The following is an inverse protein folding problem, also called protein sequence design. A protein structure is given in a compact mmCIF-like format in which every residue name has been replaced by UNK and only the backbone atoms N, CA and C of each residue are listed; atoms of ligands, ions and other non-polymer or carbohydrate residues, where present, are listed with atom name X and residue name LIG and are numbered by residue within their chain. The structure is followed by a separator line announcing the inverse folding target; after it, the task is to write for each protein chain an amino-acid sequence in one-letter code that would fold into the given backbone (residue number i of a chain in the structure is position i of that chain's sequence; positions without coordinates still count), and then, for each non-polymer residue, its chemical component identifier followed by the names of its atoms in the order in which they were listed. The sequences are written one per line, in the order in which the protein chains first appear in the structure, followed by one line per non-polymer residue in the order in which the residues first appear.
data_IF_862875562809
#
_entry.id   IF_862875562809
#
_cell.length_a   1.000
_cell.length_b   1.000
_cell.length_c   1.000
_cell.angle_alpha   90.00
_cell.angle_beta   90.00
_cell.angle_gamma   90.00
#
_symmetry.space_group_name_H-M   'P 1'
#
loop_
_entity.id
_entity.type
_entity.pdbx_description
1 polymer ?
#
# COMPACT_ATOMS: atom_id res chain seq x y z
N UNK A 1 -45.04 -14.44 -12.06
CA UNK A 1 -44.19 -15.19 -11.76
C UNK A 1 -42.64 -14.92 -12.78
N UNK A 2 -42.88 -14.78 -14.08
CA UNK A 2 -40.59 -14.76 -14.90
C UNK A 2 -40.18 -13.49 -14.24
N UNK A 3 -40.80 -12.20 -13.99
CA UNK A 3 -40.25 -11.02 -13.50
C UNK A 3 -39.35 -11.28 -12.39
N UNK A 4 -39.90 -12.48 -11.23
CA UNK A 4 -38.82 -12.09 -10.06
C UNK A 4 -37.82 -13.38 -10.31
N UNK A 5 -37.84 -14.18 -11.42
CA UNK A 5 -36.93 -15.21 -11.40
C UNK A 5 -35.06 -14.33 -12.21
N UNK A 6 -36.09 -13.13 -13.21
CA UNK A 6 -34.77 -12.71 -13.78
C UNK A 6 -34.44 -11.68 -12.75
N UNK A 7 -34.69 -11.03 -11.41
CA UNK A 7 -34.22 -10.64 -11.05
C UNK A 7 -33.26 -11.42 -9.91
N UNK A 8 -33.55 -12.83 -9.70
CA UNK A 8 -32.84 -13.36 -8.35
C UNK A 8 -31.80 -14.07 -9.64
N UNK A 9 -31.63 -14.65 -11.35
CA UNK A 9 -30.34 -14.40 -12.19
C UNK A 9 -29.70 -13.76 -12.35
N UNK A 10 -30.51 -11.63 -12.34
CA UNK A 10 -29.36 -11.15 -11.82
C UNK A 10 -28.47 -10.75 -10.34
N UNK A 11 -29.01 -11.39 -9.66
CA UNK A 11 -28.71 -10.93 -8.06
C UNK A 11 -27.72 -12.03 -7.99
N UNK A 12 -27.50 -13.30 -8.33
CA UNK A 12 -26.65 -14.46 -8.78
C UNK A 12 -25.49 -14.26 -9.18
N UNK A 13 -25.83 -13.45 -10.43
CA UNK A 13 -24.19 -12.79 -11.21
C UNK A 13 -23.96 -11.97 -10.34
N UNK A 14 -24.45 -11.65 -9.47
CA UNK A 14 -23.59 -10.22 -8.91
C UNK A 14 -22.97 -10.51 -8.04
N UNK A 15 -22.90 -12.11 -7.35
CA UNK A 15 -22.37 -12.90 -6.69
C UNK A 15 -20.96 -13.22 -7.15
N UNK A 16 -20.63 -13.43 -8.12
CA UNK A 16 -19.47 -13.48 -8.66
C UNK A 16 -18.83 -12.82 -9.69
N UNK A 17 -19.34 -11.14 -9.17
CA UNK A 17 -18.58 -10.11 -10.24
C UNK A 17 -17.14 -9.63 -9.60
N UNK A 18 -16.07 -10.15 -10.52
CA UNK A 18 -14.79 -9.26 -9.87
C UNK A 18 -14.92 -7.86 -10.05
N UNK A 19 -13.97 -7.54 -9.23
CA UNK A 19 -14.09 -5.53 -8.61
C UNK A 19 -13.67 -4.86 -10.33
N UNK A 20 -14.38 -4.26 -10.64
CA UNK A 20 -14.36 -3.51 -12.12
C UNK A 20 -13.19 -2.68 -11.61
N UNK A 21 -12.21 -1.90 -13.06
CA UNK A 21 -11.35 -0.89 -12.79
C UNK A 21 -12.06 0.14 -12.01
N UNK A 22 -10.98 0.98 -10.84
CA UNK A 22 -11.53 1.92 -10.30
C UNK A 22 -12.60 1.58 -8.65
N UNK A 23 -12.81 0.05 -8.78
CA UNK A 23 -13.53 -0.02 -7.27
C UNK A 23 -13.00 0.15 -6.60
N UNK A 24 -13.35 0.64 -5.41
CA UNK A 24 -12.59 0.63 -3.87
C UNK A 24 -13.27 -0.33 -3.00
N UNK A 25 -12.67 -0.73 -2.64
CA UNK A 25 -12.70 -1.43 -0.85
C UNK A 25 -11.83 -1.36 0.29
N UNK A 26 -11.85 -2.20 1.40
CA UNK A 26 -11.11 -1.69 2.36
C UNK A 26 -10.90 -3.60 2.91
N UNK A 27 -9.80 -3.84 3.34
CA UNK A 27 -9.31 -5.05 3.52
C UNK A 27 -8.19 -4.83 5.29
N UNK A 28 -9.15 -5.02 6.29
CA UNK A 28 -8.83 -4.64 7.86
C UNK A 28 -8.04 -2.97 7.59
N UNK A 29 -7.13 -2.71 7.68
CA UNK A 29 -7.09 -1.18 8.23
C UNK A 29 -6.98 -0.16 6.93
N UNK A 30 -6.54 -1.17 5.30
CA UNK A 30 -6.52 -0.18 4.23
C UNK A 30 -7.28 0.09 3.50
N UNK A 31 -7.30 0.83 2.58
CA UNK A 31 -8.23 0.76 1.78
C UNK A 31 -8.14 0.80 -0.06
N UNK A 32 -7.99 -0.20 -0.63
CA UNK A 32 -7.86 0.12 -2.18
C UNK A 32 -8.16 0.43 -3.04
N UNK A 33 -7.67 0.25 -4.11
CA UNK A 33 -8.32 0.69 -5.52
C UNK A 33 -7.88 -0.50 -6.81
N UNK A 34 -9.26 -0.79 -7.79
CA UNK A 34 -8.37 -1.89 -8.62
C UNK A 34 -7.90 -0.98 -9.62
N UNK A 35 -6.95 -1.24 -10.22
CA UNK A 35 -6.06 -0.91 -11.42
C UNK A 35 -6.23 -1.63 -12.45
N UNK A 36 -6.31 -2.87 -12.51
CA UNK A 36 -6.33 -3.81 -13.25
C UNK A 36 -7.42 -5.52 -12.56
N UNK A 37 -8.35 -5.53 -13.19
CA UNK A 37 -8.92 -6.56 -12.66
C UNK A 37 -8.47 -8.28 -12.74
N UNK A 38 -8.73 -9.33 -12.15
CA UNK A 38 -8.46 -10.45 -11.75
C UNK A 38 -9.30 -11.05 -13.05
N UNK A 39 -8.93 -11.66 -14.14
CA UNK A 39 -9.48 -12.53 -15.53
C UNK A 39 -8.73 -13.95 -15.36
N UNK A 40 -9.07 -14.93 -15.76
CA UNK A 40 -8.88 -16.20 -16.17
C UNK A 40 -7.82 -16.68 -15.41
N UNK A 41 -8.03 -16.94 -14.22
CA UNK A 41 -6.74 -17.60 -13.17
C UNK A 41 -5.29 -16.15 -12.68
N UNK A 42 -5.39 -15.25 -13.46
CA UNK A 42 -4.22 -14.34 -13.46
C UNK A 42 -5.01 -13.39 -12.55
N UNK A 43 -4.03 -12.55 -11.03
CA UNK A 43 -4.12 -12.17 -9.93
C UNK A 43 -4.68 -10.63 -10.55
N UNK A 44 -5.71 -10.07 -10.87
CA UNK A 44 -5.78 -8.15 -10.73
C UNK A 44 -4.96 -7.91 -9.79
N UNK A 45 -4.24 -6.19 -9.70
CA UNK A 45 -3.88 -5.50 -9.60
C UNK A 45 -4.14 -4.38 -8.74
N UNK A 46 -4.07 -4.18 -7.54
CA UNK A 46 -4.53 -2.94 -6.93
C UNK A 46 -3.90 -1.54 -6.53
N UNK A 47 -4.34 -0.51 -6.28
CA UNK A 47 -3.09 0.31 -5.84
C UNK A 47 -3.96 0.35 -3.89
N UNK A 48 -2.57 0.97 -3.30
CA UNK A 48 -3.23 1.39 -1.75
C UNK A 48 -3.27 3.03 -2.03
N UNK A 49 -4.94 3.28 -1.28
CA UNK A 49 -5.44 4.96 -1.21
C UNK A 49 -5.43 5.18 -0.15
N UNK A 50 -5.97 4.88 0.93
CA UNK A 50 -5.54 5.47 2.31
C UNK A 50 -5.95 4.15 3.44
N UNK A 51 -5.81 4.86 4.73
CA UNK A 51 -6.76 4.03 5.89
C UNK A 51 -8.02 3.99 5.85
N UNK A 52 -8.15 2.78 6.07
CA UNK A 52 -9.40 2.58 6.00
C UNK A 52 -10.23 3.36 7.11
N UNK A 53 -11.45 3.17 7.38
CA UNK A 53 -12.18 3.75 8.72
C UNK A 53 -11.79 3.69 9.82
N UNK A 54 -11.55 1.91 10.31
CA UNK A 54 -10.76 0.87 11.23
C UNK A 54 -9.77 1.26 11.42
N UNK A 55 -8.56 1.66 10.53
CA UNK A 55 -7.26 2.10 10.68
C UNK A 55 -7.09 3.22 11.16
N UNK A 56 -8.13 4.38 10.63
CA UNK A 56 -8.21 5.40 11.25
C UNK A 56 -8.67 6.15 12.80
N UNK A 57 -9.41 5.23 12.93
CA UNK A 57 -9.67 4.97 14.38
C UNK A 57 -8.68 4.48 16.01
N UNK A 58 -8.13 3.87 14.94
CA UNK A 58 -6.41 3.13 16.11
C UNK A 58 -5.79 4.81 16.32
N UNK A 59 -5.39 4.74 17.44
CA UNK A 59 -4.52 5.54 18.46
C UNK A 59 -2.84 5.39 17.69
N UNK A 60 -2.46 4.43 17.58
CA UNK A 60 -1.20 3.74 17.26
C UNK A 60 -1.79 2.52 16.29
N UNK A 61 -0.65 2.89 15.05
CA UNK A 61 -0.87 1.67 14.29
C UNK A 61 0.74 1.32 13.58
N UNK A 62 1.10 0.40 13.79
CA UNK A 62 1.57 -0.75 13.09
C UNK A 62 1.02 -1.00 11.50
N UNK A 63 1.10 -0.50 10.81
CA UNK A 63 0.77 -0.67 8.97
C UNK A 63 1.42 -1.34 8.53
N UNK A 64 1.28 -2.40 8.21
CA UNK A 64 1.61 -3.26 7.14
C UNK A 64 0.86 -3.47 6.03
N UNK A 65 1.27 -3.49 4.56
CA UNK A 65 1.05 -3.36 3.49
C UNK A 65 0.91 -4.63 2.83
N UNK A 66 0.12 -4.95 2.77
CA UNK A 66 0.67 -6.68 2.27
C UNK A 66 1.00 -6.79 0.42
N UNK A 67 1.76 -7.69 -0.13
CA UNK A 67 1.95 -8.17 -1.41
C UNK A 67 0.60 -8.23 -1.93
N UNK A 68 -0.47 -8.67 -1.34
CA UNK A 68 -1.61 -10.02 -1.91
C UNK A 68 -2.67 -9.45 -1.13
N UNK A 69 -3.85 -9.13 -1.87
CA UNK A 69 -5.22 -9.38 -1.41
C UNK A 69 -6.25 -9.95 -1.82
N UNK A 70 -7.11 -10.15 -1.28
CA UNK A 70 -8.64 -11.49 -1.44
C UNK A 70 -9.36 -9.95 -1.27
N UNK A 71 -10.00 -10.19 -1.81
CA UNK A 71 -11.57 -9.68 -2.66
C UNK A 71 -12.58 -10.33 -3.23
N UNK A 72 -13.55 -10.87 -2.75
CA UNK A 72 -14.56 -11.41 -3.56
C UNK A 72 -14.40 -12.75 -3.81
N UNK A 73 -13.11 -13.58 -3.39
CA UNK A 73 -12.55 -14.61 -3.63
C UNK A 73 -11.60 -14.29 -5.07
N UNK A 74 -11.55 -13.61 -5.51
CA UNK A 74 -10.56 -12.85 -6.37
C UNK A 74 -9.00 -12.75 -5.32
N UNK A 75 -8.00 -12.86 -5.91
CA UNK A 75 -6.33 -12.57 -5.75
C UNK A 75 -6.04 -10.94 -6.30
N UNK A 76 -5.63 -10.29 -5.91
CA UNK A 76 -4.84 -9.22 -5.99
C UNK A 76 -3.37 -8.86 -5.87
N UNK A 77 -2.73 -8.42 -6.66
CA UNK A 77 -1.19 -8.19 -6.25
C UNK A 77 -1.51 -6.39 -6.08
N UNK A 78 -1.13 -6.26 -4.82
CA UNK A 78 -0.97 -4.46 -4.60
C UNK A 78 0.51 -4.48 -5.05
N UNK A 79 -0.19 -3.61 -6.21
CA UNK A 79 1.69 -3.21 -7.00
C UNK A 79 1.79 -1.81 -6.65
N UNK A 80 1.14 -0.95 -6.53
CA UNK A 80 1.40 0.91 -6.03
C UNK A 80 1.44 1.17 -4.37
N UNK A 81 1.68 2.30 -4.21
CA UNK A 81 0.74 3.05 -3.07
C UNK A 81 0.96 4.52 -3.65
N UNK A 82 -0.54 5.01 -3.64
CA UNK A 82 -0.90 6.08 -4.22
C UNK A 82 -0.38 7.21 -4.14
N UNK A 83 -0.56 8.48 -4.37
CA UNK A 83 -0.63 9.86 -4.08
C UNK A 83 -1.19 10.45 -3.03
N UNK A 84 -0.72 11.33 -1.65
CA UNK A 84 -1.20 11.18 -1.05
C UNK A 84 -2.05 10.41 0.07
N UNK A 85 -1.69 8.96 -0.24
CA UNK A 85 -2.64 7.84 0.26
C UNK A 85 -2.87 8.14 1.74
N UNK A 86 -1.35 8.20 2.61
CA UNK A 86 -1.74 8.51 4.28
C UNK A 86 -0.63 9.59 4.67
N UNK A 87 -0.82 10.71 3.53
CA UNK A 87 -0.58 12.32 4.22
C UNK A 87 -1.03 12.57 5.41
N UNK A 88 -0.61 12.98 6.12
CA UNK A 88 -0.74 13.53 7.29
C UNK A 88 -1.37 13.02 8.12
N UNK A 89 -1.11 11.15 8.28
CA UNK A 89 -1.31 9.96 9.57
C UNK A 89 -0.89 10.05 10.48
N UNK A 90 -0.76 10.59 11.36
CA UNK A 90 0.12 10.85 12.78
C UNK A 90 -0.11 9.34 13.95
N UNK A 91 -1.29 8.46 13.37
CA UNK A 91 -1.07 7.60 14.09
C UNK A 91 -0.76 6.07 13.57
N UNK A 92 0.45 6.48 12.61
CA UNK A 92 1.19 5.45 11.95
C UNK A 92 2.46 5.80 12.45
N UNK A 93 3.20 4.57 13.34
CA UNK A 93 4.37 4.32 14.05
C UNK A 93 5.58 3.67 13.55
N UNK A 94 4.84 2.80 12.63
CA UNK A 94 6.26 1.83 12.00
C UNK A 94 5.48 1.28 10.55
N UNK A 95 5.96 1.41 9.67
CA UNK A 95 5.12 1.03 8.20
C UNK A 95 6.27 -0.11 7.99
N UNK A 96 5.58 -1.24 7.40
CA UNK A 96 5.96 -2.71 6.91
C UNK A 96 5.33 -2.26 5.19
N UNK A 97 6.37 -2.31 4.31
CA UNK A 97 6.06 -2.68 3.05
C UNK A 97 6.02 -3.89 2.27
N UNK A 98 5.50 -4.96 1.89
CA UNK A 98 6.02 -6.29 1.51
C UNK A 98 5.84 -5.99 -0.19
N UNK A 99 6.80 -7.66 -0.50
CA UNK A 99 6.80 -7.79 -1.89
C UNK A 99 5.56 -7.68 -2.81
N UNK A 100 5.97 -7.66 -4.03
CA UNK A 100 5.22 -6.93 -5.38
C UNK A 100 4.94 -5.14 -5.18
N UNK A 101 5.35 -4.36 -3.88
CA UNK A 101 4.80 -3.50 -4.21
C UNK A 101 6.11 -2.53 -4.79
N UNK A 102 6.07 -1.72 -6.01
CA UNK A 102 7.06 -1.42 -7.03
C UNK A 102 6.94 0.47 -6.92
N UNK A 103 6.11 1.12 -6.25
CA UNK A 103 6.57 2.26 -6.12
C UNK A 103 5.67 2.87 -5.17
N UNK A 104 5.82 4.22 -4.42
CA UNK A 104 5.00 4.55 -3.49
C UNK A 104 5.02 6.18 -4.14
N UNK A 105 4.35 6.39 -4.73
CA UNK A 105 3.67 7.67 -5.56
C UNK A 105 4.40 8.68 -4.37
N UNK A 106 4.27 10.29 -5.00
CA UNK A 106 4.37 11.34 -4.31
C UNK A 106 3.53 11.60 -3.00
N UNK A 107 4.41 12.10 -2.33
CA UNK A 107 3.65 12.53 -0.88
C UNK A 107 3.08 11.47 -0.06
N UNK A 108 3.19 10.26 -0.15
CA UNK A 108 2.13 8.82 0.04
C UNK A 108 2.59 9.39 1.72
N UNK A 109 3.09 9.47 2.45
CA UNK A 109 3.16 9.41 3.76
C UNK A 109 4.09 10.90 4.29
N UNK A 110 3.79 11.62 3.26
CA UNK A 110 4.43 13.10 3.89
C UNK A 110 3.38 13.46 5.04
N UNK A 111 4.24 13.72 5.88
CA UNK A 111 3.71 14.73 7.08
C UNK A 111 3.17 13.33 8.49
N UNK A 112 3.80 12.23 8.24
CA UNK A 112 3.53 10.91 9.01
C UNK A 112 4.42 11.28 10.02
N UNK A 113 3.57 12.33 11.21
CA UNK A 113 5.07 12.96 12.59
C UNK A 113 5.27 11.56 13.35
N UNK A 114 4.37 10.85 13.49
CA UNK A 114 4.76 9.55 14.24
C UNK A 114 5.65 8.28 14.07
N UNK A 115 5.92 8.62 12.70
CA UNK A 115 6.43 7.32 11.58
C UNK A 115 7.80 7.01 12.02
N UNK A 116 8.70 5.90 12.93
CA UNK A 116 9.87 5.89 13.13
C UNK A 116 10.36 5.17 12.40
N UNK A 117 9.77 4.35 11.99
CA UNK A 117 10.65 2.80 11.05
C UNK A 117 9.71 2.25 9.83
N UNK A 118 10.65 2.43 9.17
CA UNK A 118 10.11 1.75 7.74
C UNK A 118 11.01 0.68 7.50
N UNK A 119 10.26 -0.39 7.04
CA UNK A 119 10.73 -1.28 5.57
C UNK A 119 10.08 -1.61 4.48
N UNK A 120 10.93 -1.55 3.80
CA UNK A 120 10.82 -1.35 2.03
C UNK A 120 11.26 -2.99 1.36
N UNK A 121 10.71 -3.44 0.71
CA UNK A 121 10.68 -4.45 0.25
C UNK A 121 11.90 -4.44 -0.97
N UNK A 122 12.85 -5.51 -1.81
CA UNK A 122 13.85 -5.79 -2.81
C UNK A 122 12.65 -5.20 -4.09
N UNK A 123 11.89 -5.21 -3.97
CA UNK A 123 10.69 -5.19 -5.57
C UNK A 123 10.30 -3.54 -5.67
N UNK A 124 11.10 -2.55 -4.61
CA UNK A 124 10.58 -1.41 -4.87
C UNK A 124 11.47 -0.69 -5.50
N UNK A 125 11.06 -0.04 -6.68
CA UNK A 125 11.65 0.93 -7.59
C UNK A 125 11.81 2.01 -7.92
N UNK A 126 10.92 2.45 -7.60
CA UNK A 126 10.94 4.22 -6.83
C UNK A 126 9.97 4.44 -5.91
N UNK A 127 10.45 5.49 -5.36
CA UNK A 127 10.32 6.57 -3.98
C UNK A 127 9.89 7.79 -4.55
N UNK A 128 8.85 8.14 -5.34
CA UNK A 128 8.57 9.76 -5.08
C UNK A 128 8.72 10.50 -4.27
N UNK A 129 8.78 11.88 -5.17
CA UNK A 129 9.13 13.40 -4.62
C UNK A 129 8.15 13.53 -3.50
N UNK A 130 9.05 13.62 -2.06
CA UNK A 130 8.66 14.12 -0.79
C UNK A 130 7.36 12.87 -0.48
N UNK A 131 7.73 11.71 -0.33
CA UNK A 131 7.39 10.53 -0.14
C UNK A 131 6.88 10.13 1.06
N UNK A 132 8.39 10.32 2.29
CA UNK A 132 8.27 10.03 3.62
C UNK A 132 8.44 11.91 3.86
N UNK A 133 8.19 13.05 3.36
CA UNK A 133 9.02 14.43 3.73
C UNK A 133 8.13 14.86 4.74
N UNK A 134 8.54 15.34 5.92
CA UNK A 134 8.27 16.03 7.14
C UNK A 134 7.66 14.87 8.17
N UNK A 135 8.24 13.66 8.01
CA UNK A 135 8.30 12.73 8.62
C UNK A 135 9.13 12.73 9.93
N UNK A 136 9.29 13.72 11.16
CA UNK A 136 10.02 14.55 11.92
C UNK A 136 10.59 13.29 12.91
N UNK A 137 9.79 12.12 13.15
CA UNK A 137 10.49 11.04 14.14
C UNK A 137 10.89 10.16 13.44
N UNK A 138 11.32 10.21 11.51
CA UNK A 138 11.55 8.57 10.89
C UNK A 138 13.40 8.42 11.57
N UNK A 139 13.49 7.53 12.08
CA UNK A 139 15.15 7.05 12.55
C UNK A 139 15.53 6.08 11.69
N UNK A 140 14.95 5.27 11.52
CA UNK A 140 15.36 3.98 10.52
C UNK A 140 14.58 3.31 9.59
N UNK A 141 15.45 3.15 8.47
CA UNK A 141 14.58 2.78 7.13
C UNK A 141 15.14 1.57 6.62
N UNK A 142 14.97 0.20 6.72
CA UNK A 142 15.09 -0.94 6.26
C UNK A 142 15.34 -1.15 4.93
N UNK A 143 16.25 -1.16 4.02
CA UNK A 143 15.74 -1.54 2.76
C UNK A 143 16.16 -3.05 2.48
N UNK A 144 15.23 -3.87 2.03
CA UNK A 144 15.70 -5.45 1.38
C UNK A 144 16.58 -5.43 -0.05
N UNK A 145 16.60 -4.21 -0.72
CA UNK A 145 17.78 -4.96 -1.48
C UNK A 145 19.56 -3.98 -1.60
N UNK A 146 19.97 -5.18 -1.66
CA UNK A 146 21.01 -5.00 -1.99
C UNK A 146 22.02 -3.73 -2.94
N UNK A 147 21.11 -3.61 -3.60
CA UNK A 147 21.91 -2.77 -4.96
C UNK A 147 21.20 -1.42 -4.67
N UNK A 148 20.89 -0.67 -4.33
CA UNK A 148 20.29 0.44 -4.19
C UNK A 148 20.22 0.95 -5.36
N UNK A 149 21.19 1.06 -6.39
CA UNK A 149 21.10 1.55 -7.75
C UNK A 149 19.92 1.43 -8.87
N UNK A 150 19.30 0.34 -8.40
CA UNK A 150 18.03 0.47 -9.10
C UNK A 150 16.82 0.91 -8.87
N UNK A 151 16.75 1.71 -7.84
CA UNK A 151 15.43 2.30 -7.10
C UNK A 151 16.26 3.81 -7.33
N UNK A 152 14.53 4.42 -8.14
CA UNK A 152 14.94 5.48 -8.25
C UNK A 152 14.30 6.23 -6.70
N UNK A 153 14.82 7.23 -5.70
CA UNK A 153 14.97 7.93 -5.68
C UNK A 153 14.84 9.54 -5.70
N UNK A 154 13.85 9.83 -5.61
CA UNK A 154 13.67 11.56 -6.04
C UNK A 154 14.01 12.05 -4.83
N UNK A 155 14.75 13.49 -4.97
CA UNK A 155 14.47 14.59 -4.53
C UNK A 155 13.83 14.91 -3.33
N UNK A 156 14.06 14.95 -2.06
CA UNK A 156 13.25 15.29 -1.13
C UNK A 156 12.14 14.04 -0.51
N UNK A 157 12.54 12.94 -1.17
CA UNK A 157 11.51 11.75 -0.40
C UNK A 157 11.59 11.52 0.52
N UNK A 158 12.64 11.81 1.79
CA UNK A 158 12.98 11.71 3.19
C UNK A 158 12.98 12.96 3.67
N UNK A 159 12.92 12.83 4.94
CA UNK A 159 13.14 14.08 5.35
C UNK A 159 14.63 14.70 5.82
N UNK A 160 14.61 16.06 5.24
CA UNK A 160 16.13 16.71 5.54
C UNK A 160 16.06 16.54 7.33
N UNK A 161 17.79 16.41 7.72
CA UNK A 161 18.23 16.56 8.82
C UNK A 161 17.48 15.60 9.85
N UNK A 162 16.85 14.65 9.63
CA UNK A 162 16.34 13.44 10.48
C UNK A 162 17.16 12.79 11.60
N UNK A 163 18.32 12.90 11.19
CA UNK A 163 19.28 12.01 12.19
C UNK A 163 18.80 10.32 11.26
N UNK A 164 18.49 10.25 10.38
CA UNK A 164 18.40 9.19 9.56
C UNK A 164 18.77 7.95 9.26
N UNK A 165 18.80 6.99 9.82
CA UNK A 165 19.97 5.80 9.37
C UNK A 165 19.47 4.70 8.57
N UNK A 166 19.88 4.66 7.29
CA UNK A 166 19.65 3.56 6.38
C UNK A 166 20.25 2.63 6.71
N UNK A 167 19.59 1.01 6.70
CA UNK A 167 20.25 -0.15 6.52
C UNK A 167 19.78 -1.07 5.41
N UNK A 168 20.46 -0.68 4.77
CA UNK A 168 20.78 -2.14 3.82
C UNK A 168 21.20 -3.44 3.49
N UNK A 169 20.39 -4.49 3.82
CA UNK A 169 20.39 -5.74 4.04
C UNK A 169 20.05 -6.57 2.56
N UNK A 170 20.80 -7.37 2.48
CA UNK A 170 20.54 -8.96 1.69
C UNK A 170 19.13 -9.69 2.18
N UNK A 171 18.54 -9.39 3.42
CA UNK A 171 17.85 -10.31 3.90
C UNK A 171 16.85 -9.47 4.67
N UNK A 172 15.88 -9.48 4.27
CA UNK A 172 15.04 -8.87 5.02
C UNK A 172 14.17 -9.38 5.97
N UNK A 173 14.38 -8.90 7.61
CA UNK A 173 14.35 -9.65 8.94
C UNK A 173 13.04 -10.20 9.26
N UNK A 174 11.98 -9.98 8.26
CA UNK A 174 10.89 -11.23 7.90
C UNK A 174 10.22 -11.47 6.30
N UNK A 175 11.16 -11.85 5.92
CA UNK A 175 11.12 -12.63 4.77
C UNK A 175 11.24 -14.17 5.06
#
# INVERSE_FOLDING_TARGET
MKKQLLFLFFALLALCASAEPNDVFSVGDITYSVILDSYSGKPGIVSVKSLSAQGKAKTSLKLDIPGVVYYNGYKYKVGVIDRDAFKGQSNISVLQIRYNITRIWQSAFENCTSLTTVYMPSSLTNVGYRAFGGCTALRSVYYANATPSSTSVEPGSFPENSGMTLYVSKAHPNS
#
